data_IF_263966510585
#
_entry.id   IF_263966510585
#
_cell.length_a   1.000
_cell.length_b   1.000
_cell.length_c   1.000
_cell.angle_alpha   90.00
_cell.angle_beta   90.00
_cell.angle_gamma   90.00
#
_symmetry.space_group_name_H-M   'P 1'
#
loop_
_entity.id
_entity.type
_entity.pdbx_description
1 polymer ?
#
# COMPACT_ATOMS: atom_id res chain seq x y z
N UNK A 1 -36.68 -8.38 -18.43
CA UNK A 1 -35.37 -8.10 -18.28
C UNK A 1 -34.61 -6.78 -18.54
N UNK A 2 -34.70 -6.34 -16.97
CA UNK A 2 -33.59 -4.95 -17.16
C UNK A 2 -32.28 -5.19 -17.07
N UNK A 3 -31.78 -4.41 -18.60
CA UNK A 3 -30.56 -4.49 -18.54
C UNK A 3 -29.43 -3.45 -17.52
N UNK A 4 -28.59 -3.98 -16.85
CA UNK A 4 -28.24 -3.21 -15.69
C UNK A 4 -27.47 -2.13 -16.22
N UNK A 5 -28.51 -0.64 -15.84
CA UNK A 5 -27.51 0.36 -16.42
C UNK A 5 -26.36 0.20 -15.19
N UNK A 6 -24.98 -0.07 -15.59
CA UNK A 6 -23.91 0.37 -14.65
C UNK A 6 -23.76 1.69 -15.18
N UNK A 7 -23.67 2.91 -14.37
CA UNK A 7 -23.30 4.07 -14.48
C UNK A 7 -21.98 4.19 -14.66
N UNK A 8 -21.31 4.04 -15.74
CA UNK A 8 -19.93 3.98 -16.48
C UNK A 8 -19.43 5.24 -15.89
N UNK A 9 -20.02 6.23 -15.52
CA UNK A 9 -19.30 7.32 -14.05
C UNK A 9 -18.93 6.89 -12.98
N UNK A 10 -19.85 5.88 -12.26
CA UNK A 10 -19.40 4.63 -11.24
C UNK A 10 -18.08 4.17 -11.05
N UNK A 11 -18.60 3.64 -12.36
CA UNK A 11 -16.73 2.35 -12.65
C UNK A 11 -15.44 3.30 -12.81
N UNK A 12 -15.44 4.40 -13.38
CA UNK A 12 -14.39 5.67 -13.74
C UNK A 12 -14.31 6.03 -12.21
N UNK A 13 -14.84 6.30 -11.26
CA UNK A 13 -14.58 6.94 -10.24
C UNK A 13 -14.33 5.60 -9.02
N UNK A 14 -14.75 4.57 -9.20
CA UNK A 14 -14.44 3.71 -8.28
C UNK A 14 -12.93 3.13 -8.56
N UNK A 15 -12.03 3.31 -10.04
CA UNK A 15 -11.15 3.12 -10.69
C UNK A 15 -9.82 3.93 -10.46
N UNK A 16 -10.34 5.48 -10.25
CA UNK A 16 -9.66 6.14 -9.95
C UNK A 16 -9.23 6.44 -8.62
N UNK A 17 -10.29 6.32 -7.87
CA UNK A 17 -10.17 6.13 -6.20
C UNK A 17 -8.91 5.32 -5.57
N UNK A 18 -8.96 4.09 -6.23
CA UNK A 18 -8.39 3.12 -6.36
C UNK A 18 -6.85 3.03 -6.84
N UNK A 19 -6.75 3.38 -7.88
CA UNK A 19 -5.14 4.41 -8.16
C UNK A 19 -4.86 5.03 -7.04
N UNK A 20 -5.74 6.19 -6.79
CA UNK A 20 -5.36 7.60 -6.17
C UNK A 20 -4.81 6.39 -4.47
N UNK A 21 -5.14 4.86 -4.20
CA UNK A 21 -4.81 4.56 -3.27
C UNK A 21 -3.94 4.16 -3.14
N UNK A 22 -3.29 3.86 -4.37
CA UNK A 22 -1.75 2.72 -4.52
C UNK A 22 -1.27 3.67 -4.42
N UNK A 23 -1.42 5.10 -4.85
CA UNK A 23 -0.23 6.02 -4.99
C UNK A 23 0.17 6.56 -4.15
N UNK A 24 -0.86 6.75 -3.02
CA UNK A 24 -0.66 7.29 -1.28
C UNK A 24 -0.04 5.83 -0.69
N UNK A 25 -0.26 4.74 -0.90
CA UNK A 25 -0.04 3.81 -0.55
C UNK A 25 1.92 3.84 -0.68
N UNK A 26 2.33 3.63 -2.47
CA UNK A 26 3.79 3.40 -2.67
C UNK A 26 4.63 5.37 -2.27
N UNK A 27 3.47 6.08 -1.92
CA UNK A 27 3.92 7.25 -1.64
C UNK A 27 4.91 7.25 -0.11
N UNK A 28 3.83 6.39 0.85
CA UNK A 28 3.72 6.16 2.20
C UNK A 28 5.22 5.33 2.31
N UNK A 29 5.02 4.34 1.20
CA UNK A 29 6.30 3.27 1.31
C UNK A 29 7.66 3.82 1.04
N UNK A 30 7.36 4.96 -0.10
CA UNK A 30 9.09 5.51 -0.22
C UNK A 30 9.55 6.19 1.27
N UNK A 31 8.29 6.76 1.89
CA UNK A 31 9.12 7.60 3.23
C UNK A 31 9.19 6.93 4.07
N UNK A 32 8.45 5.60 4.60
CA UNK A 32 9.34 4.84 5.69
C UNK A 32 10.77 4.27 5.73
N UNK A 33 10.75 3.46 3.90
CA UNK A 33 12.02 3.66 3.48
C UNK A 33 13.32 4.35 3.54
N UNK A 34 13.22 5.61 3.01
CA UNK A 34 14.04 7.05 3.55
C UNK A 34 14.01 7.03 5.18
N UNK A 35 13.36 6.83 5.77
CA UNK A 35 13.20 6.73 7.52
C UNK A 35 13.91 5.75 7.86
N UNK A 36 13.68 4.42 7.40
CA UNK A 36 14.89 3.38 7.71
C UNK A 36 15.92 3.66 7.39
N UNK A 37 16.23 3.86 6.43
CA UNK A 37 17.95 4.15 5.78
C UNK A 37 18.48 5.39 7.06
N UNK A 38 17.24 6.39 7.26
CA UNK A 38 17.76 7.58 8.15
C UNK A 38 18.32 7.25 9.30
N UNK A 39 17.42 6.43 9.99
CA UNK A 39 18.04 5.83 11.19
C UNK A 39 18.70 4.57 11.12
N UNK A 40 19.14 3.92 10.25
CA UNK A 40 19.98 2.90 10.43
C UNK A 40 21.92 3.47 9.99
N UNK A 41 21.80 4.28 9.15
CA UNK A 41 23.04 5.06 8.05
C UNK A 41 23.46 6.64 8.59
N UNK A 42 22.57 7.10 9.42
CA UNK A 42 22.43 8.64 9.14
C UNK A 42 23.74 8.78 11.15
N UNK A 43 24.66 9.55 10.90
CA UNK A 43 25.14 10.04 11.93
C UNK A 43 24.36 10.47 12.72
N UNK A 44 23.14 11.50 12.35
CA UNK A 44 22.36 12.18 13.44
C UNK A 44 21.60 11.14 13.88
N UNK A 45 20.94 9.88 13.28
CA UNK A 45 20.32 9.24 14.10
C UNK A 45 21.31 8.43 14.91
N UNK A 46 22.92 8.11 15.01
CA UNK A 46 23.54 7.86 15.95
C UNK A 46 23.71 8.63 17.38
N UNK A 47 23.35 10.04 16.85
CA UNK A 47 23.63 10.78 18.09
C UNK A 47 21.94 10.78 18.97
N UNK A 48 20.76 10.14 18.43
CA UNK A 48 19.74 10.09 19.58
C UNK A 48 19.52 9.28 20.47
N UNK A 49 18.74 9.23 21.15
CA UNK A 49 18.07 7.94 22.02
C UNK A 49 18.00 7.16 21.24
N UNK A 50 18.86 6.11 21.63
CA UNK A 50 18.96 4.40 21.32
C UNK A 50 17.77 3.62 21.39
N UNK A 51 16.94 3.82 22.75
CA UNK A 51 15.87 3.09 22.83
C UNK A 51 14.83 3.89 22.38
N UNK A 52 14.87 5.13 21.97
CA UNK A 52 14.33 5.93 20.46
C UNK A 52 14.09 5.02 19.27
N UNK A 53 15.08 5.44 18.76
CA UNK A 53 15.84 4.97 17.37
C UNK A 53 15.22 3.27 17.28
N UNK A 54 15.71 2.73 18.44
CA UNK A 54 15.37 1.18 18.09
C UNK A 54 13.88 0.62 18.18
N UNK A 55 12.74 1.82 18.59
CA UNK A 55 11.56 1.65 18.80
C UNK A 55 11.14 2.44 17.30
N UNK A 56 11.81 3.08 16.93
CA UNK A 56 11.01 3.99 15.96
C UNK A 56 11.55 2.55 14.20
N UNK A 57 12.62 2.21 14.75
CA UNK A 57 13.41 1.64 13.82
C UNK A 57 12.18 -0.08 13.98
N UNK A 58 11.70 -0.57 14.47
CA UNK A 58 11.00 -1.71 14.88
C UNK A 58 9.36 -1.10 13.87
N UNK A 59 8.98 0.22 14.46
CA UNK A 59 7.68 0.69 14.34
C UNK A 59 7.65 1.06 12.84
N UNK A 60 9.09 1.54 12.05
CA UNK A 60 9.22 1.65 10.73
C UNK A 60 9.31 0.35 9.93
N UNK A 61 10.08 -0.56 10.18
CA UNK A 61 10.09 -1.95 9.81
C UNK A 61 8.46 -2.93 9.54
N UNK A 62 7.82 -2.71 10.46
CA UNK A 62 6.44 -2.83 10.92
C UNK A 62 5.09 -2.15 9.62
N UNK A 63 5.34 -1.08 9.54
CA UNK A 63 4.80 -0.02 8.35
C UNK A 63 4.84 -0.55 7.29
N UNK A 64 6.34 -0.51 7.07
CA UNK A 64 6.65 -0.85 5.61
C UNK A 64 6.51 -2.84 5.20
N UNK A 65 6.06 -3.78 5.95
CA UNK A 65 5.75 -4.86 6.21
C UNK A 65 4.39 -5.23 5.76
N UNK A 66 3.75 -4.48 6.32
CA UNK A 66 2.57 -4.10 6.41
C UNK A 66 1.61 -3.41 4.86
N UNK A 67 2.54 -2.26 4.55
CA UNK A 67 2.35 -1.28 3.31
C UNK A 67 2.88 -2.33 2.06
N UNK A 68 3.71 -2.74 2.18
CA UNK A 68 3.96 -3.88 1.01
C UNK A 68 3.02 -4.71 0.88
N UNK A 69 2.90 -5.72 2.07
CA UNK A 69 1.48 -6.65 1.84
C UNK A 69 0.47 -5.88 1.54
N UNK A 70 -0.13 -4.26 1.70
CA UNK A 70 -1.62 -3.91 0.93
C UNK A 70 -1.46 -3.76 -0.25
N UNK A 71 0.36 -3.43 -0.84
CA UNK A 71 0.04 -3.32 -2.08
C UNK A 71 0.03 -4.70 -2.69
N UNK A 72 0.99 -5.43 -2.19
CA UNK A 72 0.37 -7.14 -3.24
C UNK A 72 -0.79 -7.19 -3.13
N UNK A 73 -1.86 -7.45 -2.21
CA UNK A 73 -3.15 -7.10 -2.32
C UNK A 73 -3.80 -6.17 -3.36
N UNK A 74 -3.46 -5.71 -3.25
CA UNK A 74 -4.28 -3.90 -4.20
C UNK A 74 -3.46 -4.99 -5.97
N UNK A 75 -2.22 -5.26 -6.20
CA UNK A 75 -1.67 -6.28 -7.05
C UNK A 75 -2.47 -7.36 -7.74
N UNK A 76 -3.03 -8.02 -6.34
CA UNK A 76 -3.63 -9.30 -6.84
C UNK A 76 -5.30 -9.42 -7.04
N UNK A 77 -5.57 -8.00 -6.83
CA UNK A 77 -6.86 -7.61 -7.24
C UNK A 77 -7.45 -7.09 -8.67
N UNK A 78 -6.43 -6.73 -9.13
CA UNK A 78 -6.30 -6.49 -10.17
C UNK A 78 -5.98 -7.77 -11.71
N UNK A 79 -6.06 -9.19 -10.61
CA UNK A 79 -5.43 -9.85 -11.87
C UNK A 79 -6.21 -10.82 -12.20
N UNK A 80 -8.05 -11.08 -11.46
CA UNK A 80 -9.09 -12.17 -11.90
C UNK A 80 -10.13 -11.34 -12.32
N UNK A 81 -10.47 -11.22 -13.42
CA UNK A 81 -11.73 -11.37 -14.16
C UNK A 81 -12.29 -12.76 -13.33
N UNK A 82 -13.31 -12.23 -12.63
CA UNK A 82 -14.29 -13.04 -11.67
C UNK A 82 -15.10 -14.06 -13.13
N UNK A 83 -14.35 -15.32 -13.57
CA UNK A 83 -15.09 -15.94 -15.02
C UNK A 83 -15.30 -17.33 -14.47
N UNK A 84 -16.37 -17.62 -14.34
CA UNK A 84 -16.94 -18.86 -14.12
C UNK A 84 -16.35 -19.92 -13.37
N UNK A 85 -17.17 -19.51 -12.30
CA UNK A 85 -17.21 -21.22 -11.53
C UNK A 85 -18.83 -21.32 -12.04
N UNK A 86 -19.32 -21.54 -13.32
CA UNK A 86 -20.75 -21.98 -13.84
C UNK A 86 -20.44 -23.25 -14.95
N UNK A 87 -20.61 -24.09 -14.72
CA UNK A 87 -20.14 -25.63 -15.66
C UNK A 87 -19.39 -26.22 -15.46
N UNK A 88 -19.36 -27.62 -14.64
CA UNK A 88 -20.54 -28.19 -15.43
C UNK A 88 -21.55 -29.40 -14.48
#
# INVERSE_FOLDING_TARGET
>A
MSRAFVDEDSEVRLNRERLERERKLRDWLAIQEKKQVFLESDPKAEDMDQDLRERWLRETREDIERTRKLLEEFTLDDGEPSVARGGV
#
